data_IF_591917035077
#
_entry.id   IF_591917035077
#
_cell.length_a   1.000
_cell.length_b   1.000
_cell.length_c   1.000
_cell.angle_alpha   90.00
_cell.angle_beta   90.00
_cell.angle_gamma   90.00
#
_symmetry.space_group_name_H-M   'P 1'
#
loop_
_entity.id
_entity.type
_entity.pdbx_description
1 polymer ?
#
# COMPACT_ATOMS: atom_id res chain seq x y z
N UNK A 1 2.35 -12.60 8.39
CA UNK A 1 2.92 -11.66 7.47
C UNK A 1 1.30 -11.01 6.17
N UNK A 2 1.14 -9.38 6.40
CA UNK A 2 0.42 -8.86 5.62
C UNK A 2 0.83 -8.08 4.10
N UNK A 3 0.13 -8.63 2.87
CA UNK A 3 0.49 -8.26 1.62
C UNK A 3 -0.37 -7.50 1.07
N UNK A 4 -0.35 -6.27 0.51
CA UNK A 4 -1.20 -5.87 -0.41
C UNK A 4 -1.75 -4.34 -0.07
N UNK A 5 -2.38 -3.34 -1.62
CA UNK A 5 -2.90 -2.21 -0.74
C UNK A 5 -3.59 -1.94 -0.21
N UNK A 6 -4.53 -3.25 1.03
CA UNK A 6 -5.21 -2.92 1.82
C UNK A 6 -4.01 -3.17 2.93
N UNK A 7 -3.41 -3.58 3.23
CA UNK A 7 -2.24 -3.26 4.27
C UNK A 7 -1.53 -1.89 3.96
N UNK A 8 -2.10 -0.77 3.64
CA UNK A 8 -1.31 0.66 3.55
C UNK A 8 -1.74 1.64 4.93
N UNK A 9 -2.61 0.45 5.99
CA UNK A 9 -2.45 1.30 7.08
C UNK A 9 -1.78 1.51 8.42
N UNK A 10 -1.44 2.51 8.93
CA UNK A 10 -0.40 2.70 9.71
C UNK A 10 0.47 1.58 10.34
N UNK A 11 1.92 1.21 10.07
CA UNK A 11 2.40 0.21 10.33
C UNK A 11 2.54 -0.08 11.90
N UNK A 12 2.17 0.74 13.09
CA UNK A 12 2.56 0.22 14.24
C UNK A 12 1.49 -0.06 14.84
N UNK A 13 0.10 0.40 14.01
CA UNK A 13 -1.43 -0.48 14.35
C UNK A 13 -1.44 -2.02 14.20
N UNK A 14 -0.75 -2.03 12.85
CA UNK A 14 -0.58 -3.53 12.50
C UNK A 14 0.58 -3.95 12.86
N UNK A 15 1.53 -3.57 13.69
CA UNK A 15 2.22 -4.50 14.36
C UNK A 15 1.75 -4.84 16.02
N UNK A 16 1.46 -4.11 16.80
CA UNK A 16 0.03 -4.15 18.08
C UNK A 16 -0.58 -5.14 17.58
N UNK A 17 -1.20 -5.15 16.56
CA UNK A 17 -2.05 -6.56 16.10
C UNK A 17 -1.39 -7.89 15.83
N UNK A 18 -0.30 -7.85 16.17
CA UNK A 18 0.75 -9.29 16.10
C UNK A 18 0.97 -9.29 14.51
N UNK A 19 0.72 -8.31 13.72
CA UNK A 19 1.51 -8.66 12.51
C UNK A 19 3.22 -8.52 12.40
N UNK A 20 3.77 -9.16 11.71
CA UNK A 20 5.42 -8.79 12.07
C UNK A 20 5.78 -8.40 10.71
N UNK A 21 5.33 -8.75 9.77
CA UNK A 21 5.84 -8.25 8.06
C UNK A 21 4.71 -7.69 7.86
N UNK A 22 4.49 -6.65 7.28
CA UNK A 22 3.91 -5.77 6.68
C UNK A 22 4.31 -5.15 4.82
N UNK A 23 4.11 -5.74 3.54
CA UNK A 23 4.46 -5.41 2.16
C UNK A 23 3.27 -4.75 1.79
N UNK A 24 3.49 -3.27 1.38
CA UNK A 24 2.28 -2.34 1.27
C UNK A 24 2.82 -1.55 0.11
N UNK A 25 1.99 -0.51 -0.28
CA UNK A 25 1.51 0.40 -1.43
C UNK A 25 1.36 1.86 -0.97
N UNK A 26 2.56 3.16 -0.94
CA UNK A 26 1.78 4.24 -0.75
C UNK A 26 1.08 5.34 -2.35
N UNK A 27 0.54 6.15 -2.15
CA UNK A 27 0.10 6.84 -3.02
C UNK A 27 1.30 7.77 -3.69
N UNK A 28 2.09 8.11 -4.72
CA UNK A 28 2.55 9.11 -5.26
C UNK A 28 1.82 10.27 -5.38
N UNK A 29 0.80 10.39 -6.18
CA UNK A 29 0.12 11.32 -6.64
C UNK A 29 -1.41 11.19 -6.42
N UNK A 30 -1.98 11.25 -5.42
CA UNK A 30 -3.71 11.38 -4.74
C UNK A 30 -4.48 11.37 -5.61
N UNK A 31 -4.49 12.89 -6.70
CA UNK A 31 -5.65 13.21 -7.12
C UNK A 31 -5.69 12.25 -9.03
N UNK A 32 -4.61 12.32 -9.46
CA UNK A 32 -4.33 10.93 -10.85
C UNK A 32 -4.89 9.73 -10.00
N UNK A 33 -4.27 9.21 -8.77
CA UNK A 33 -4.74 7.70 -8.47
C UNK A 33 -6.16 7.71 -8.42
N UNK A 34 -6.80 8.34 -7.78
CA UNK A 34 -8.29 8.81 -7.42
C UNK A 34 -9.18 8.78 -8.93
N UNK A 35 -8.56 9.43 -9.93
CA UNK A 35 -9.58 9.65 -10.57
C UNK A 35 -9.31 8.20 -11.64
N UNK A 36 -7.77 7.44 -11.61
CA UNK A 36 -8.50 6.12 -12.25
C UNK A 36 -8.41 5.33 -11.74
N UNK A 37 -9.16 5.17 -10.57
CA UNK A 37 -9.35 4.30 -9.57
C UNK A 37 -11.32 4.32 -10.04
N UNK A 38 -11.81 5.40 -9.91
CA UNK A 38 -12.92 5.74 -10.75
C UNK A 38 -13.18 5.25 -11.35
N UNK A 39 -12.70 4.95 -12.92
CA UNK A 39 -12.24 4.28 -14.07
C UNK A 39 -11.97 2.84 -13.90
N UNK A 40 -11.68 2.62 -12.74
CA UNK A 40 -12.01 1.15 -12.76
C UNK A 40 -10.58 0.87 -13.20
N UNK A 41 -9.54 1.24 -12.87
CA UNK A 41 -7.76 1.39 -12.52
C UNK A 41 -7.49 0.34 -11.91
N UNK A 42 -7.47 -0.89 -11.95
CA UNK A 42 -6.69 -2.08 -11.17
C UNK A 42 -5.02 -1.77 -10.50
N UNK A 43 -4.79 -2.38 -9.46
CA UNK A 43 -3.29 -1.91 -8.72
C UNK A 43 -2.07 -2.04 -10.01
N UNK A 44 -2.36 -3.15 -10.63
CA UNK A 44 -1.19 -3.27 -11.60
C UNK A 44 -1.00 -1.69 -13.03
N UNK A 45 -2.32 -1.47 -13.62
CA UNK A 45 -2.14 -0.34 -13.76
C UNK A 45 -1.35 0.74 -13.25
N UNK A 46 -1.94 0.94 -11.88
CA UNK A 46 -1.31 1.85 -11.40
C UNK A 46 0.50 1.72 -10.74
N UNK A 47 0.50 1.19 -10.48
CA UNK A 47 2.25 0.19 -10.38
C UNK A 47 2.78 0.68 -12.01
N UNK A 48 2.40 0.36 -12.76
CA UNK A 48 2.92 0.42 -14.03
C UNK A 48 3.10 2.05 -14.59
N UNK A 49 2.63 2.70 -14.09
CA UNK A 49 2.47 4.20 -14.36
C UNK A 49 2.80 4.87 -13.34
N UNK A 50 3.70 4.00 -12.07
CA UNK A 50 4.72 4.89 -11.46
C UNK A 50 4.15 5.56 -9.84
N UNK A 51 2.89 5.30 -9.94
CA UNK A 51 1.81 6.10 -9.21
C UNK A 51 2.09 5.48 -7.92
N UNK A 52 2.45 4.59 -7.68
CA UNK A 52 2.69 3.26 -6.54
C UNK A 52 3.79 3.82 -5.60
N UNK A 53 4.66 3.77 -4.41
CA UNK A 53 5.65 3.73 -3.75
C UNK A 53 5.58 2.79 -2.69
N UNK A 54 6.32 1.25 -3.21
CA UNK A 54 6.03 0.07 -2.61
C UNK A 54 6.83 -0.09 -1.55
N UNK A 55 6.63 0.09 0.08
CA UNK A 55 7.08 -0.50 1.03
C UNK A 55 7.01 -1.62 1.58
N UNK A 56 8.00 -2.12 2.63
CA UNK A 56 8.00 -3.09 3.75
C UNK A 56 8.19 -2.24 5.04
N UNK A 57 7.36 -2.88 5.97
CA UNK A 57 7.62 -2.27 7.12
C UNK A 57 7.92 -3.90 7.79
N UNK A 58 8.82 -3.73 9.01
CA UNK A 58 9.50 -5.02 9.97
C UNK A 58 9.50 -4.85 11.04
N UNK A 59 8.43 -5.38 12.01
CA UNK A 59 8.74 -5.34 13.95
C UNK A 59 10.15 -5.71 13.72
N UNK A 60 11.20 -4.97 14.52
CA UNK A 60 12.25 -5.29 15.36
C UNK A 60 11.97 -5.79 16.69
N UNK A 61 11.96 -6.90 16.99
CA UNK A 61 11.94 -7.45 18.53
C UNK A 61 13.19 -6.35 19.50
#
# INVERSE_FOLDING_TARGET
MLSGPTGAAYPPVLHGLGIDVIGSSLIRDPRTVIDLLKLGAGYRLLDRRGLLFKYVSVRRR
#
